data_IF_327339163155
#
_entry.id   IF_327339163155
#
_cell.length_a   1.000
_cell.length_b   1.000
_cell.length_c   1.000
_cell.angle_alpha   90.00
_cell.angle_beta   90.00
_cell.angle_gamma   90.00
#
_symmetry.space_group_name_H-M   'P 1'
#
loop_
_entity.id
_entity.type
_entity.pdbx_description
1 polymer ?
#
# COMPACT_ATOMS: atom_id res chain seq x y z
N UNK A 1 2.79 -11.49 -0.32
CA UNK A 1 2.54 -11.51 1.69
C UNK A 1 0.64 -11.28 1.80
N UNK A 2 0.23 -12.21 1.80
CA UNK A 2 -1.41 -12.10 2.02
C UNK A 2 -1.48 -11.76 3.20
N UNK A 3 -2.16 -10.48 3.28
CA UNK A 3 -2.45 -9.41 5.12
C UNK A 3 -3.05 -10.38 6.05
N UNK A 4 -2.77 -10.27 6.96
CA UNK A 4 -3.00 -10.71 8.12
C UNK A 4 -4.57 -9.87 9.00
N UNK A 5 -5.32 -10.36 9.22
CA UNK A 5 -6.24 -10.08 10.09
C UNK A 5 -6.36 -9.20 11.12
N UNK A 6 -6.28 -7.86 11.07
CA UNK A 6 -6.37 -6.47 12.09
C UNK A 6 -6.29 -5.45 11.11
N UNK A 7 -5.91 -4.22 11.97
CA UNK A 7 -6.57 -2.92 11.46
C UNK A 7 -6.13 -3.04 10.11
N UNK A 8 -6.56 -2.09 9.29
CA UNK A 8 -6.85 -1.97 7.54
C UNK A 8 -7.44 -0.68 7.19
N UNK A 9 -6.97 -0.52 5.41
CA UNK A 9 -7.83 0.71 5.07
C UNK A 9 -6.93 1.30 3.63
N UNK A 10 -7.58 1.55 3.23
CA UNK A 10 -7.44 2.23 2.10
C UNK A 10 -5.83 3.05 2.08
N UNK A 11 -4.77 3.08 1.37
CA UNK A 11 -3.39 3.66 1.20
C UNK A 11 -3.24 4.48 0.27
N UNK A 12 -2.53 5.35 0.17
CA UNK A 12 -1.82 6.42 -0.97
C UNK A 12 0.02 5.79 -0.63
N UNK A 13 0.43 5.83 -2.25
CA UNK A 13 1.61 5.17 -2.59
C UNK A 13 2.48 6.37 -2.85
N UNK A 14 3.95 6.61 -2.49
CA UNK A 14 4.84 7.43 -3.46
C UNK A 14 5.72 6.89 -3.58
N UNK A 15 5.87 7.08 -5.21
CA UNK A 15 6.65 6.70 -6.27
C UNK A 15 7.82 7.70 -6.63
N UNK A 16 9.18 6.95 -6.86
CA UNK A 16 9.98 7.71 -7.70
C UNK A 16 10.36 7.02 -8.56
N UNK A 17 10.55 7.98 -10.07
CA UNK A 17 10.62 7.61 -10.98
C UNK A 17 12.50 7.76 -11.62
N UNK A 18 13.00 6.65 -11.11
CA UNK A 18 14.53 6.17 -11.52
C UNK A 18 15.18 6.52 -13.27
N UNK A 19 14.02 7.11 -13.81
CA UNK A 19 13.94 7.66 -15.26
C UNK A 19 13.97 6.69 -16.44
N UNK A 20 13.73 6.79 -17.81
CA UNK A 20 13.53 5.88 -19.12
C UNK A 20 14.66 5.05 -18.92
N UNK A 21 15.92 5.09 -18.52
CA UNK A 21 16.96 3.90 -18.31
C UNK A 21 16.30 2.78 -18.01
N UNK A 22 14.99 2.67 -16.95
CA UNK A 22 14.89 1.41 -15.97
C UNK A 22 13.39 0.72 -16.47
N UNK A 23 12.66 1.48 -17.43
CA UNK A 23 11.86 0.75 -18.13
C UNK A 23 10.69 1.92 -18.63
N UNK A 24 9.33 1.65 -19.40
CA UNK A 24 8.83 2.37 -20.17
C UNK A 24 8.28 3.22 -19.24
N UNK A 25 7.50 4.45 -19.77
CA UNK A 25 6.65 5.44 -19.29
C UNK A 25 5.41 4.97 -18.99
N UNK A 26 4.49 5.34 -18.10
CA UNK A 26 3.24 4.75 -17.92
C UNK A 26 3.09 4.83 -16.13
N UNK A 27 3.96 5.43 -15.17
CA UNK A 27 3.67 5.42 -13.63
C UNK A 27 3.74 4.07 -13.39
N UNK A 28 3.42 3.62 -11.93
CA UNK A 28 4.12 2.72 -11.19
C UNK A 28 2.81 1.00 -11.72
N UNK A 29 1.70 1.60 -12.39
CA UNK A 29 1.10 0.58 -12.73
C UNK A 29 1.66 -0.18 -14.51
N UNK A 30 2.62 0.75 -15.13
CA UNK A 30 3.41 0.06 -16.19
C UNK A 30 4.77 -0.52 -15.56
N UNK A 31 5.10 -0.17 -14.85
CA UNK A 31 6.76 -0.72 -14.23
C UNK A 31 6.94 -0.45 -12.93
N UNK A 32 7.15 -1.35 -12.32
CA UNK A 32 7.77 -1.65 -10.87
C UNK A 32 9.26 -1.15 -10.46
N UNK A 33 9.89 -1.38 -11.81
CA UNK A 33 11.54 -0.76 -11.53
C UNK A 33 11.86 0.47 -11.74
N UNK A 34 11.18 1.13 -12.81
CA UNK A 34 11.39 2.50 -13.49
C UNK A 34 11.04 3.20 -11.85
N UNK A 35 9.25 3.06 -11.23
CA UNK A 35 8.67 3.89 -10.88
C UNK A 35 8.62 3.22 -9.14
N UNK A 36 9.66 3.40 -8.56
CA UNK A 36 9.84 2.64 -7.25
C UNK A 36 8.70 3.39 -6.09
N UNK A 37 8.20 2.12 -5.41
CA UNK A 37 7.26 2.76 -4.86
C UNK A 37 8.90 3.20 -3.09
N UNK A 38 8.41 4.17 -2.94
CA UNK A 38 9.53 4.64 -1.28
C UNK A 38 8.80 4.68 -0.25
N UNK A 39 7.10 4.96 -0.38
CA UNK A 39 6.91 5.35 1.14
C UNK A 39 5.00 4.92 0.63
N UNK A 40 4.62 4.32 1.60
CA UNK A 40 3.12 4.02 1.64
C UNK A 40 2.39 4.91 2.90
N UNK A 41 1.48 4.96 2.70
CA UNK A 41 0.36 6.17 3.60
C UNK A 41 -1.06 5.29 4.10
N UNK A 42 -1.09 4.43 4.94
CA UNK A 42 -1.99 3.77 5.19
C UNK A 42 -3.13 4.48 6.20
N UNK A 43 -4.21 4.95 5.35
CA UNK A 43 -5.24 5.42 6.33
C UNK A 43 -6.55 4.41 6.95
N UNK A 44 -6.11 3.65 8.03
CA UNK A 44 -6.78 2.81 9.20
C UNK A 44 -8.11 3.45 9.72
N UNK A 45 -8.73 2.72 9.27
CA UNK A 45 -10.58 2.75 9.27
C UNK A 45 -11.16 1.34 9.60
N UNK A 46 -10.72 0.64 9.27
CA UNK A 46 -11.28 -0.59 9.07
C UNK A 46 -10.96 -2.06 10.29
N UNK A 47 -11.36 -2.98 11.28
CA UNK A 47 -10.95 -4.55 11.75
C UNK A 47 -11.66 -4.99 10.48
N UNK A 48 -10.54 -5.87 9.86
CA UNK A 48 -10.86 -7.11 9.04
C UNK A 48 -9.91 -8.37 9.18
N UNK A 49 -11.37 -9.19 9.01
CA UNK A 49 -10.95 -10.82 8.55
C UNK A 49 -10.47 -10.91 7.55
N UNK A 50 -10.52 -12.73 7.53
CA UNK A 50 -10.37 -13.77 6.30
C UNK A 50 -9.85 -12.95 5.56
N UNK A 51 -8.93 -12.46 5.30
CA UNK A 51 -8.09 -11.66 4.36
C UNK A 51 -7.37 -12.62 3.32
N UNK A 52 -7.99 -13.04 2.24
CA UNK A 52 -7.55 -13.47 1.07
C UNK A 52 -6.45 -12.95 -0.22
N UNK A 53 -6.66 -11.52 0.24
CA UNK A 53 -5.67 -10.64 -0.58
C UNK A 53 -5.84 -9.26 -0.44
N UNK A 54 -5.08 -8.50 -0.66
CA UNK A 54 -4.85 -7.08 -0.51
C UNK A 54 -6.40 -6.14 -0.84
N UNK A 55 -6.96 -6.58 -1.87
CA UNK A 55 -8.55 -6.38 -2.10
C UNK A 55 -9.65 -7.59 -1.88
N UNK A 56 -9.43 -8.49 -1.17
CA UNK A 56 -10.74 -9.65 -0.92
C UNK A 56 -10.11 -9.97 0.91
N UNK A 57 -11.09 -9.55 1.33
CA UNK A 57 -11.29 -9.48 2.74
C UNK A 57 -12.84 -9.49 3.47
N UNK A 58 -12.88 -9.41 4.70
CA UNK A 58 -14.17 -9.34 5.40
C UNK A 58 -13.87 -7.89 6.32
N UNK A 59 -14.57 -6.75 5.80
CA UNK A 59 -15.13 -5.97 7.25
C UNK A 59 -15.64 -6.67 8.30
N UNK A 60 -15.27 -6.34 9.67
CA UNK A 60 -15.55 -6.59 10.57
C UNK A 60 -16.33 -5.37 11.33
N UNK A 61 -16.10 -4.27 10.87
CA UNK A 61 -16.58 -3.02 11.53
C UNK A 61 -15.66 -1.92 11.48
N UNK A 62 -15.78 -0.29 11.79
CA UNK A 62 -14.42 0.39 11.86
C UNK A 62 -13.60 0.55 12.81
N UNK A 63 -12.81 0.78 12.89
CA UNK A 63 -12.07 1.15 13.75
C UNK A 63 -12.48 2.56 15.49
N UNK A 64 -12.38 1.84 16.57
CA UNK A 64 -12.46 3.17 17.39
C UNK A 64 -12.09 4.85 17.11
N UNK A 65 -11.21 4.65 16.38
CA UNK A 65 -10.48 5.89 15.95
C UNK A 65 -9.64 5.65 14.80
N UNK A 66 -9.66 6.45 13.88
CA UNK A 66 -8.98 6.56 12.57
C UNK A 66 -7.82 7.07 12.83
N UNK A 67 -6.55 6.48 12.39
CA UNK A 67 -5.00 6.64 12.54
C UNK A 67 -4.23 6.69 11.10
N UNK A 68 -3.20 7.41 11.15
CA UNK A 68 -2.51 6.98 9.91
C UNK A 68 -1.00 6.44 10.35
N UNK A 69 -0.53 5.07 9.32
CA UNK A 69 0.61 3.97 9.41
C UNK A 69 1.34 4.83 8.38
N UNK A 70 2.55 4.54 8.31
CA UNK A 70 3.33 4.97 7.08
C UNK A 70 4.71 4.34 7.33
N UNK A 71 5.11 3.26 6.54
CA UNK A 71 6.25 3.06 6.13
C UNK A 71 6.63 3.29 5.26
N UNK A 72 8.48 4.02 5.25
CA UNK A 72 9.02 4.05 4.21
C UNK A 72 10.57 3.07 4.12
N UNK A 73 11.12 2.49 3.10
CA UNK A 73 11.69 1.39 3.08
C UNK A 73 13.47 2.42 3.11
N UNK A 74 14.47 2.28 4.05
CA UNK A 74 15.17 2.87 4.24
C UNK A 74 16.58 2.74 3.35
N UNK A 75 16.35 1.69 2.50
CA UNK A 75 17.17 1.57 1.36
C UNK A 75 16.58 1.26 0.12
N UNK A 76 15.62 1.80 0.13
CA UNK A 76 14.91 2.54 -1.18
C UNK A 76 15.14 3.17 -1.54
#
# INVERSE_FOLDING_TARGET
STGQPGPAGPCSEIYFDRGPAYGPEGGPAADDSRYLEIWNLVFMQYLITNVRSKVDFDIVGELPRKNIDTGMGMER
#
